data_IF_918546433370
#
_entry.id   IF_918546433370
#
_cell.length_a   1.000
_cell.length_b   1.000
_cell.length_c   1.000
_cell.angle_alpha   90.00
_cell.angle_beta   90.00
_cell.angle_gamma   90.00
#
_symmetry.space_group_name_H-M   'P 1'
#
loop_
_entity.id
_entity.type
_entity.pdbx_description
1 polymer ?
#
# COMPACT_ATOMS: atom_id res chain seq x y z
N UNK A 1 -4.14 20.44 -5.41
CA UNK A 1 -2.94 19.97 -4.31
C UNK A 1 -2.95 18.86 -4.16
N UNK A 2 -1.62 18.20 -3.99
CA UNK A 2 -1.19 16.81 -4.37
C UNK A 2 -1.49 17.03 -2.88
N UNK A 3 -2.08 15.19 -2.39
CA UNK A 3 -1.69 14.50 -0.79
C UNK A 3 -1.15 13.67 -1.10
N UNK A 4 -0.26 13.23 0.31
CA UNK A 4 0.37 12.07 0.46
C UNK A 4 -0.57 11.12 1.48
N UNK A 5 -0.59 9.75 0.75
CA UNK A 5 -1.23 8.48 2.12
C UNK A 5 0.14 7.80 2.22
N UNK A 6 0.41 7.62 3.18
CA UNK A 6 1.14 6.50 3.88
C UNK A 6 0.38 5.60 4.51
N UNK A 7 0.88 4.50 4.13
CA UNK A 7 0.19 3.00 4.31
C UNK A 7 1.31 2.02 5.08
N UNK A 8 0.88 1.55 6.41
CA UNK A 8 1.92 0.82 6.98
C UNK A 8 0.87 -0.53 7.32
N UNK A 9 1.69 -1.94 7.21
CA UNK A 9 1.26 -3.36 6.89
C UNK A 9 2.39 -3.75 7.74
N UNK A 10 2.48 -5.12 8.37
CA UNK A 10 2.86 -6.46 9.25
C UNK A 10 2.71 -7.48 8.52
N UNK A 11 3.62 -7.89 7.79
CA UNK A 11 3.22 -9.48 7.60
C UNK A 11 3.31 -10.48 8.91
N UNK A 12 2.96 -11.33 8.77
CA UNK A 12 2.97 -12.40 9.69
C UNK A 12 4.24 -13.26 9.41
N UNK A 13 5.31 -13.24 10.53
CA UNK A 13 6.82 -13.72 10.31
C UNK A 13 7.16 -14.73 9.33
N UNK A 14 5.82 -15.90 9.04
CA UNK A 14 6.33 -16.88 7.71
C UNK A 14 6.24 -16.21 6.43
N UNK A 15 5.16 -15.25 6.70
CA UNK A 15 4.63 -14.31 4.96
C UNK A 15 5.35 -13.23 4.66
N UNK A 16 6.92 -13.24 5.03
CA UNK A 16 7.44 -11.46 5.00
C UNK A 16 7.92 -11.69 3.33
N UNK A 17 7.97 -12.45 2.85
CA UNK A 17 8.82 -13.02 1.11
C UNK A 17 7.33 -13.04 0.24
N UNK A 18 6.42 -13.42 0.53
CA UNK A 18 5.08 -13.39 -0.07
C UNK A 18 4.00 -11.86 0.38
N UNK A 19 4.91 -11.62 1.21
CA UNK A 19 3.65 -10.41 1.29
C UNK A 19 4.80 -8.93 0.55
N UNK A 20 5.96 -9.08 0.30
CA UNK A 20 6.84 -8.11 -0.18
C UNK A 20 6.30 -8.59 -1.84
N UNK A 21 6.58 -9.68 -2.53
CA UNK A 21 6.35 -10.06 -3.71
C UNK A 21 5.00 -9.35 -4.16
N UNK A 22 3.39 -9.69 -3.17
CA UNK A 22 2.45 -9.36 -3.58
C UNK A 22 2.37 -7.70 -3.04
N UNK A 23 3.03 -7.21 -2.58
CA UNK A 23 3.01 -5.79 -2.68
C UNK A 23 3.76 -5.30 -4.16
N UNK A 24 5.19 -5.56 -4.40
CA UNK A 24 5.38 -5.41 -5.75
C UNK A 24 5.08 -5.66 -6.93
N UNK A 25 4.29 -6.83 -6.82
CA UNK A 25 3.71 -7.66 -8.13
C UNK A 25 2.34 -7.46 -8.46
N UNK A 26 1.21 -6.70 -7.35
CA UNK A 26 -0.04 -6.14 -7.42
C UNK A 26 -0.21 -5.25 -7.17
N UNK A 27 -0.27 -4.70 -5.54
CA UNK A 27 -0.24 -3.27 -5.45
C UNK A 27 0.04 -2.21 -5.72
N UNK A 28 1.51 -2.56 -6.21
CA UNK A 28 2.50 -1.67 -7.09
C UNK A 28 2.05 -0.93 -7.95
N UNK A 29 1.64 -2.18 -9.09
CA UNK A 29 0.97 -1.71 -10.52
C UNK A 29 -0.24 -0.95 -10.63
N UNK A 30 -1.26 -1.78 -9.95
CA UNK A 30 -2.51 -1.29 -9.67
C UNK A 30 -2.83 0.42 -9.16
N UNK A 31 -1.90 0.86 -8.04
CA UNK A 31 -1.92 2.09 -7.53
C UNK A 31 -1.05 2.99 -8.50
N UNK A 32 0.10 2.17 -9.25
CA UNK A 32 0.56 3.94 -10.25
C UNK A 32 -0.29 3.35 -11.55
N UNK A 33 -0.84 2.56 -12.06
CA UNK A 33 -2.15 2.84 -13.40
C UNK A 33 -3.15 3.10 -12.68
N UNK A 34 -3.39 3.82 -11.37
CA UNK A 34 -4.86 4.63 -11.26
C UNK A 34 -5.04 5.77 -11.37
N UNK A 35 -5.75 6.13 -11.91
CA UNK A 35 -6.15 7.89 -12.32
C UNK A 35 -5.73 8.61 -11.26
N UNK A 36 -4.94 9.64 -11.18
CA UNK A 36 -4.85 10.46 -9.70
C UNK A 36 -3.90 10.22 -9.62
N UNK A 37 -3.60 8.48 -9.21
CA UNK A 37 -1.45 8.59 -8.59
C UNK A 37 -0.58 9.29 -9.65
N UNK A 38 0.41 10.18 -8.38
CA UNK A 38 1.48 10.83 -9.30
C UNK A 38 2.71 10.19 -8.83
N UNK A 39 2.93 9.57 -7.60
CA UNK A 39 3.80 8.24 -7.57
C UNK A 39 3.31 7.05 -6.30
N UNK A 40 3.92 6.38 -6.27
CA UNK A 40 3.99 5.32 -5.55
C UNK A 40 5.07 4.53 -5.93
N UNK A 41 5.78 4.62 -3.53
CA UNK A 41 6.97 4.17 -3.30
C UNK A 41 6.78 3.27 -2.37
N UNK A 42 7.41 2.14 -2.21
CA UNK A 42 7.15 1.36 -0.91
C UNK A 42 8.42 0.63 -0.43
N UNK A 43 8.28 0.57 1.04
CA UNK A 43 9.74 0.74 1.62
C UNK A 43 9.37 -0.72 2.82
N UNK A 44 10.62 -1.31 3.17
CA UNK A 44 10.89 -2.15 3.67
C UNK A 44 11.91 -1.62 5.18
N UNK A 45 11.15 -2.14 6.51
CA UNK A 45 12.27 -1.93 7.64
C UNK A 45 13.22 -2.12 7.69
N UNK A 46 14.29 -2.21 7.42
CA UNK A 46 15.15 -2.57 8.40
C UNK A 46 15.41 -2.98 9.79
N UNK A 47 14.98 -2.37 10.38
CA UNK A 47 14.79 -2.57 12.05
C UNK A 47 14.15 -4.18 12.21
N UNK A 48 12.58 -3.89 11.82
CA UNK A 48 11.94 -4.81 11.77
C UNK A 48 11.37 -5.30 10.07
N UNK A 49 12.49 -6.46 9.54
CA UNK A 49 11.87 -6.51 8.30
C UNK A 49 10.40 -7.52 7.93
N UNK A 50 9.32 -7.57 9.22
CA UNK A 50 8.18 -7.82 9.09
C UNK A 50 7.19 -6.35 8.55
N UNK A 51 7.57 -5.52 8.89
CA UNK A 51 7.47 -3.76 8.99
C UNK A 51 7.35 -3.41 7.22
N UNK A 52 6.18 -3.40 6.73
CA UNK A 52 6.52 -2.47 5.08
C UNK A 52 5.80 -0.94 5.22
N UNK A 53 6.27 0.08 4.66
CA UNK A 53 5.59 1.36 4.27
C UNK A 53 5.03 1.83 3.00
N UNK A 54 4.17 2.14 2.44
CA UNK A 54 4.07 2.86 0.96
C UNK A 54 3.50 3.85 1.25
N UNK A 55 4.54 4.82 0.37
CA UNK A 55 3.69 5.91 0.47
C UNK A 55 3.35 6.73 -0.96
N UNK A 56 2.40 6.80 -1.13
CA UNK A 56 1.48 7.67 -2.51
C UNK A 56 1.37 8.70 -2.87
N UNK A 57 1.54 9.46 -3.71
CA UNK A 57 0.79 11.06 -3.86
C UNK A 57 0.35 10.79 -4.82
N UNK A 58 -1.30 11.23 -4.71
CA UNK A 58 -2.21 11.47 -5.15
C UNK A 58 -2.64 13.08 -5.42
N UNK A 59 -2.66 13.13 -6.25
CA UNK A 59 -4.09 14.45 -7.05
C UNK A 59 -4.91 15.47 -5.88
N UNK A 60 -5.71 14.05 -5.43
CA UNK A 60 -6.89 14.25 -4.30
C UNK A 60 -6.59 13.23 -3.28
N UNK A 61 -7.24 13.15 -2.17
CA UNK A 61 -8.23 12.17 -1.06
C UNK A 61 -9.40 11.45 -2.12
N UNK A 62 -9.89 12.35 -3.31
CA UNK A 62 -11.03 11.10 -3.95
C UNK A 62 -10.67 10.65 -4.84
N UNK A 63 -9.54 10.72 -5.19
CA UNK A 63 -8.67 9.86 -6.37
C UNK A 63 -8.02 8.59 -5.93
N UNK A 64 -7.72 8.95 -4.52
CA UNK A 64 -6.75 7.89 -3.59
C UNK A 64 -7.99 6.72 -3.47
N UNK A 65 -9.47 6.79 -2.69
CA UNK A 65 -10.41 6.48 -2.54
C UNK A 65 -10.79 5.73 -3.86
N UNK A 66 -10.91 6.62 -4.92
CA UNK A 66 -11.45 5.90 -6.00
C UNK A 66 -10.93 4.26 -6.34
N UNK A 67 -9.39 4.76 -6.11
CA UNK A 67 -8.87 3.59 -6.91
C UNK A 67 -8.72 2.33 -5.93
N UNK A 68 -9.21 2.25 -4.56
CA UNK A 68 -9.30 1.31 -3.84
C UNK A 68 -9.93 -0.44 -4.91
N UNK A 69 -11.58 0.39 -5.75
CA UNK A 69 -11.69 -0.79 -6.60
C UNK A 69 -10.57 -1.24 -7.77
N UNK A 70 -9.71 -0.91 -7.95
CA UNK A 70 -8.96 -1.43 -8.70
C UNK A 70 -7.96 -2.54 -8.40
N UNK A 71 -8.13 -3.06 -7.24
CA UNK A 71 -7.83 -4.45 -6.31
C UNK A 71 -8.91 -4.86 -6.24
N UNK A 72 -8.89 -6.00 -7.05
CA UNK A 72 -9.79 -7.12 -6.39
C UNK A 72 -10.55 -7.19 -5.18
N UNK A 73 -11.50 -7.91 -4.90
CA UNK A 73 -12.21 -8.73 -3.63
C UNK A 73 -10.91 -10.11 -3.24
N UNK A 74 -10.80 -10.78 -4.24
CA UNK A 74 -9.85 -12.11 -4.48
C UNK A 74 -8.51 -11.43 -3.20
N UNK A 75 -7.90 -10.55 -4.31
CA UNK A 75 -6.78 -9.53 -4.16
C UNK A 75 -6.74 -8.97 -2.71
N UNK A 76 -7.64 -7.91 -2.23
CA UNK A 76 -7.59 -7.88 -0.63
C UNK A 76 -7.78 -9.10 -0.01
N UNK A 77 -8.52 -10.50 0.13
CA UNK A 77 -8.61 -11.43 0.93
C UNK A 77 -7.15 -11.88 0.60
N UNK A 78 -6.76 -12.16 -0.28
CA UNK A 78 -5.12 -12.73 -0.19
C UNK A 78 -4.15 -11.98 0.59
N UNK A 79 -4.45 -10.22 0.52
CA UNK A 79 -3.57 -9.48 1.07
C UNK A 79 -3.64 -9.87 2.77
N UNK A 80 -5.15 -9.89 3.15
CA UNK A 80 -5.39 -9.74 4.32
C UNK A 80 -5.20 -11.40 5.31
N UNK A 81 -4.39 -12.68 4.21
CA UNK A 81 -4.19 -13.75 4.87
C UNK A 81 -2.40 -13.14 5.32
N UNK A 82 -1.78 -12.66 5.09
CA UNK A 82 -0.73 -12.40 4.89
C UNK A 82 0.17 -11.34 5.78
N UNK A 83 -1.20 -10.15 5.89
CA UNK A 83 -0.66 -9.33 7.37
C UNK A 83 -1.11 -9.93 8.54
N UNK A 84 -0.70 -9.36 9.71
CA UNK A 84 -0.26 -9.82 10.70
C UNK A 84 -1.69 -9.43 12.08
N UNK A 85 -2.09 -8.11 11.15
CA UNK A 85 -2.79 -7.14 12.17
C UNK A 85 -3.49 -6.70 10.94
N UNK A 86 -4.52 -5.56 11.27
CA UNK A 86 -5.47 -4.79 10.10
C UNK A 86 -4.29 -3.53 9.95
N UNK A 87 -4.00 -3.49 8.52
CA UNK A 87 -3.02 -2.24 8.19
C UNK A 87 -3.67 -0.89 8.12
N UNK A 88 -2.83 0.23 8.65
CA UNK A 88 -3.32 1.66 8.78
C UNK A 88 -2.66 2.47 7.60
N UNK A 89 -3.49 3.39 7.66
CA UNK A 89 -3.18 4.54 6.66
C UNK A 89 -3.31 5.67 7.20
N UNK A 90 -3.36 6.75 6.56
CA UNK A 90 -3.73 8.33 6.81
C UNK A 90 -3.08 9.07 5.36
N UNK A 91 -3.83 10.50 5.43
CA UNK A 91 -3.55 11.28 4.28
C UNK A 91 -2.48 12.76 5.27
N UNK A 92 -1.46 12.88 4.46
CA UNK A 92 -0.39 13.80 5.29
C UNK A 92 -0.16 14.83 4.08
N UNK A 93 0.00 16.21 4.37
CA UNK A 93 0.10 17.29 3.36
C UNK A 93 2.26 17.38 3.59
N UNK A 94 2.24 17.53 2.71
CA UNK A 94 4.00 18.08 2.54
C UNK A 94 3.54 19.45 2.88
N UNK A 95 4.66 19.31 3.79
CA UNK A 95 4.69 21.25 4.53
C UNK A 95 6.35 21.84 3.76
#
# INVERSE_FOLDING_TARGET
MSITYLGYSQAKPEEVDTLRQFLLTVVLPAVRGSEGNESCQMWQSQADPTQFVVMEVWASVDAHRASIKNITQAEINEYMKLVAAAPRGGYYDLL
#
